data_IF_447543170839
#
_entry.id   IF_447543170839
#
_cell.length_a   1.000
_cell.length_b   1.000
_cell.length_c   1.000
_cell.angle_alpha   90.00
_cell.angle_beta   90.00
_cell.angle_gamma   90.00
#
_symmetry.space_group_name_H-M   'P 1'
#
loop_
_entity.id
_entity.type
_entity.pdbx_description
1 polymer ?
#
# COMPACT_ATOMS: atom_id res chain seq x y z
N UNK A 1 10.55 -10.89 -14.72
CA UNK A 1 10.16 -10.22 -13.14
C UNK A 1 10.43 -9.36 -13.05
N UNK A 2 9.40 -8.82 -12.76
CA UNK A 2 9.14 -7.01 -12.35
C UNK A 2 10.16 -6.65 -10.91
N UNK A 3 11.21 -6.11 -11.27
CA UNK A 3 12.35 -6.31 -10.57
C UNK A 3 11.85 -4.94 -9.38
N UNK A 4 11.20 -3.97 -10.20
CA UNK A 4 10.92 -2.74 -9.10
C UNK A 4 9.71 -3.02 -8.52
N UNK A 5 8.68 -4.11 -8.42
CA UNK A 5 7.47 -4.78 -7.63
C UNK A 5 8.74 -5.78 -6.44
N UNK A 6 9.57 -6.01 -6.58
CA UNK A 6 9.96 -6.60 -5.70
C UNK A 6 10.87 -6.23 -4.96
N UNK A 7 11.43 -4.70 -5.19
CA UNK A 7 11.56 -4.02 -4.77
C UNK A 7 11.06 -3.38 -3.47
N UNK A 8 9.88 -2.51 -4.57
CA UNK A 8 8.51 -1.95 -3.31
C UNK A 8 7.72 -2.83 -2.59
N UNK A 9 7.88 -4.03 -2.84
CA UNK A 9 7.31 -5.69 -1.79
C UNK A 9 8.32 -5.94 -0.93
N UNK A 10 9.26 -5.44 -1.30
CA UNK A 10 10.61 -5.59 0.02
C UNK A 10 10.63 -4.45 1.17
N UNK A 11 10.45 -3.62 0.57
CA UNK A 11 9.97 -2.55 1.42
C UNK A 11 8.62 -1.96 2.03
N UNK A 12 7.52 -2.58 1.72
CA UNK A 12 6.22 -2.58 2.42
C UNK A 12 6.46 -3.70 3.24
N UNK A 13 7.15 -5.17 2.72
CA UNK A 13 6.87 -6.38 4.05
C UNK A 13 7.76 -5.78 5.04
N UNK A 14 8.32 -4.47 5.14
CA UNK A 14 9.21 -4.11 6.40
C UNK A 14 8.77 -3.21 7.14
N UNK A 15 8.16 -2.49 6.53
CA UNK A 15 6.94 -1.73 6.88
C UNK A 15 6.09 -2.28 7.95
N UNK A 16 4.90 -3.73 7.32
CA UNK A 16 4.32 -4.11 7.71
C UNK A 16 4.80 -5.38 8.94
N UNK A 17 6.00 -5.46 9.21
CA UNK A 17 6.72 -6.57 10.10
C UNK A 17 7.29 -5.55 11.04
N UNK A 18 8.31 -4.33 11.10
CA UNK A 18 8.48 -3.74 11.57
C UNK A 18 8.55 -2.15 11.94
N UNK A 19 7.22 -1.79 11.49
CA UNK A 19 6.36 -0.83 11.39
C UNK A 19 7.55 0.56 11.18
N UNK A 20 8.45 0.48 10.43
CA UNK A 20 8.95 0.94 9.33
C UNK A 20 8.53 2.17 8.46
N UNK A 21 8.63 3.44 8.85
CA UNK A 21 7.92 4.42 8.76
C UNK A 21 8.39 5.01 6.74
N UNK A 22 9.60 4.87 7.16
CA UNK A 22 11.09 5.19 6.13
C UNK A 22 10.97 4.22 5.03
N UNK A 23 10.29 2.93 5.25
CA UNK A 23 10.73 2.02 4.38
C UNK A 23 9.18 2.45 3.84
N UNK A 24 7.84 2.60 4.61
CA UNK A 24 6.79 2.84 3.68
C UNK A 24 6.82 3.96 2.86
N UNK A 25 7.87 5.38 2.84
CA UNK A 25 7.76 6.27 2.64
C UNK A 25 8.49 6.12 0.93
N UNK A 26 9.74 5.27 1.27
CA UNK A 26 10.61 4.86 0.23
C UNK A 26 10.09 4.15 -0.96
N UNK A 27 8.69 2.94 0.09
CA UNK A 27 7.54 2.25 -1.13
C UNK A 27 7.01 3.22 -1.96
N UNK A 28 6.63 4.19 -1.64
CA UNK A 28 5.69 5.10 -2.11
C UNK A 28 6.62 6.11 -2.96
N UNK A 29 8.10 6.12 -2.88
CA UNK A 29 8.76 7.13 -3.73
C UNK A 29 8.93 6.43 -5.31
N UNK A 30 9.17 4.94 -4.92
CA UNK A 30 9.82 4.26 -5.83
C UNK A 30 8.34 4.06 -6.51
N UNK A 31 6.89 3.99 -6.33
CA UNK A 31 6.42 3.64 -7.26
C UNK A 31 5.86 4.66 -7.85
N UNK A 32 5.49 5.99 -7.09
CA UNK A 32 5.25 7.42 -7.61
C UNK A 32 6.50 7.52 -8.91
N UNK A 33 7.68 6.90 -8.84
CA UNK A 33 8.38 7.45 -9.69
C UNK A 33 7.94 6.21 -11.10
N UNK A 34 7.53 5.30 -10.76
CA UNK A 34 7.15 4.47 -11.96
C UNK A 34 5.69 4.28 -12.50
N UNK A 35 5.20 5.53 -12.26
CA UNK A 35 3.70 5.64 -12.77
C UNK A 35 3.26 4.61 -13.57
N UNK A 36 3.98 4.01 -14.59
CA UNK A 36 3.07 2.49 -15.21
C UNK A 36 2.26 1.77 -14.59
N UNK A 37 2.52 1.24 -13.56
CA UNK A 37 2.36 -0.07 -12.82
C UNK A 37 1.49 0.11 -11.62
N UNK A 38 0.73 0.77 -11.17
CA UNK A 38 0.06 1.42 -10.06
C UNK A 38 -0.65 0.41 -9.05
N UNK A 39 -1.38 -0.67 -9.81
CA UNK A 39 -2.24 -1.97 -9.65
C UNK A 39 -1.13 -3.03 -8.73
N UNK A 40 -0.15 -3.43 -8.97
CA UNK A 40 1.01 -4.28 -8.64
C UNK A 40 1.39 -4.75 -7.01
N UNK A 41 1.42 -3.02 -6.68
CA UNK A 41 2.17 -3.15 -5.40
C UNK A 41 0.78 -3.27 -4.28
N UNK A 42 -0.67 -2.74 -5.09
CA UNK A 42 -1.80 -2.40 -3.84
C UNK A 42 -1.98 -3.88 -4.31
N UNK A 43 -1.95 -4.84 -5.59
CA UNK A 43 -2.26 -5.96 -5.09
C UNK A 43 -1.73 -6.85 -4.40
N UNK A 44 -0.13 -6.65 -4.14
CA UNK A 44 0.55 -7.62 -3.64
C UNK A 44 0.14 -6.85 -2.24
N UNK A 45 0.09 -6.01 -1.56
CA UNK A 45 -0.17 -5.61 -0.24
C UNK A 45 -1.48 -6.14 0.04
N UNK A 46 -2.27 -6.31 -0.83
CA UNK A 46 -4.11 -6.79 -0.47
C UNK A 46 -3.30 -8.89 -0.60
N UNK A 47 -2.84 -9.02 -0.68
CA UNK A 47 -2.70 -10.41 -0.57
C UNK A 47 -2.46 -10.98 0.45
N UNK A 48 -1.24 -10.18 1.21
CA UNK A 48 -0.21 -10.24 2.16
C UNK A 48 -1.44 -10.10 3.88
N UNK A 49 -1.27 -10.76 4.25
CA UNK A 49 -1.69 -11.18 5.94
C UNK A 49 -0.90 -10.08 6.86
N UNK A 50 -1.83 -9.34 7.14
CA UNK A 50 -0.74 -8.08 7.95
C UNK A 50 -2.21 -7.50 8.51
N UNK A 51 -2.02 -6.48 10.12
CA UNK A 51 -2.88 -6.12 10.85
C UNK A 51 -3.88 -4.84 9.85
N UNK A 52 -5.12 -4.69 9.87
CA UNK A 52 -5.81 -3.70 9.22
C UNK A 52 -5.49 -2.80 9.16
N UNK A 53 -4.90 -2.22 10.49
CA UNK A 53 -4.59 -0.52 10.19
C UNK A 53 -3.25 -0.17 9.70
N UNK A 54 -2.23 -1.50 9.67
CA UNK A 54 -1.51 -1.59 8.44
C UNK A 54 -1.56 -1.68 7.29
N UNK A 55 -2.48 -2.37 7.62
CA UNK A 55 -2.39 -2.00 5.69
C UNK A 55 -3.54 -0.73 5.13
N UNK A 56 -4.17 -0.91 5.83
CA UNK A 56 -5.18 0.51 5.51
C UNK A 56 -4.14 1.67 5.60
N UNK A 57 -3.23 1.95 6.45
CA UNK A 57 -2.38 2.86 6.11
C UNK A 57 -0.98 3.27 5.06
N UNK A 58 -0.64 1.89 4.61
CA UNK A 58 0.03 1.84 3.60
C UNK A 58 -0.56 1.58 2.48
N UNK A 59 -1.83 1.18 2.22
CA UNK A 59 -2.76 1.31 1.20
C UNK A 59 -3.40 3.11 0.88
N UNK A 60 -3.70 3.94 2.21
CA UNK A 60 -3.73 4.99 1.87
C UNK A 60 -2.51 5.79 1.17
N UNK A 61 -0.95 5.98 1.69
CA UNK A 61 0.33 6.25 1.14
C UNK A 61 0.46 6.02 0.16
N UNK A 62 0.44 4.78 -0.08
CA UNK A 62 0.50 4.32 -1.81
C UNK A 62 -0.24 5.05 -2.54
N UNK A 63 -1.41 5.09 -2.72
CA UNK A 63 -2.54 5.79 -3.01
C UNK A 63 -2.43 7.05 -3.38
N UNK A 64 -1.73 7.97 -2.50
CA UNK A 64 -1.52 9.67 -2.22
C UNK A 64 0.04 9.76 -3.28
N UNK A 65 0.98 8.95 -3.01
CA UNK A 65 1.60 8.94 -3.60
C UNK A 65 1.94 8.66 -5.24
N UNK A 66 0.86 7.52 -5.58
CA UNK A 66 0.40 7.13 -6.82
C UNK A 66 -0.58 8.51 -7.52
N UNK A 67 -1.05 9.64 -6.39
CA UNK A 67 -2.02 10.88 -6.91
C UNK A 67 -3.44 9.77 -7.30
N UNK A 68 -3.57 9.14 -7.26
CA UNK A 68 -4.81 8.59 -7.20
C UNK A 68 -6.02 8.80 -6.33
N UNK A 69 -6.94 9.05 -6.89
CA UNK A 69 -8.09 9.31 -6.07
C UNK A 69 -8.37 8.27 -4.78
N UNK A 70 -8.36 8.85 -3.68
CA UNK A 70 -8.46 8.03 -2.25
C UNK A 70 -10.18 7.39 -2.47
N UNK A 71 -10.31 6.20 -2.63
CA UNK A 71 -11.10 5.78 -2.26
C UNK A 71 -11.75 5.78 -0.70
N UNK A 72 -12.90 6.65 -1.11
CA UNK A 72 -13.84 6.27 -0.32
C UNK A 72 -14.02 5.18 0.66
N UNK A 73 -13.29 4.32 1.49
CA UNK A 73 -13.82 3.23 1.75
C UNK A 73 -15.40 2.82 1.70
N UNK A 74 -15.87 1.63 1.77
CA UNK A 74 -17.55 1.02 2.25
C UNK A 74 -17.73 1.88 3.04
N UNK A 75 -18.86 2.77 3.30
CA UNK A 75 -19.41 3.34 4.55
C UNK A 75 -19.58 2.29 5.23
N UNK A 76 -19.15 2.55 6.90
CA UNK A 76 -19.36 1.71 7.83
C UNK A 76 -21.04 1.85 7.90
N UNK A 77 -21.42 0.69 7.39
CA UNK A 77 -22.61 0.32 7.35
C UNK A 77 -23.08 0.16 9.06
N UNK A 78 -23.57 1.30 9.90
CA UNK A 78 -24.04 0.27 10.92
C UNK A 78 -24.83 -0.68 10.76
N UNK A 79 -25.05 -2.09 11.18
CA UNK A 79 -25.51 -2.85 11.21
C UNK A 79 -27.06 -2.81 11.74
N UNK A 80 -28.16 -2.52 10.93
CA UNK A 80 -29.23 -2.15 11.85
C UNK A 80 -29.61 -3.65 12.21
N UNK A 81 -29.90 -3.63 13.27
CA UNK A 81 -30.61 -4.90 14.24
C UNK A 81 -32.50 -4.77 13.23
#
# INVERSE_FOLDING_TARGET
MDQDLEHIAALLERFLDEDDRAALEAACTAAAARRSDIDAPLRWLQSRRAPAGRKDLATRRLRAALRLPAMPGPPCRPDPY
#
